data_IF_900534356481
#
_entry.id   IF_900534356481
#
_cell.length_a   1.000
_cell.length_b   1.000
_cell.length_c   1.000
_cell.angle_alpha   90.00
_cell.angle_beta   90.00
_cell.angle_gamma   90.00
#
_symmetry.space_group_name_H-M   'P 1'
#
loop_
_entity.id
_entity.type
_entity.pdbx_description
1 polymer ?
#
# COMPACT_ATOMS: atom_id res chain seq x y z
N UNK A 1 19.26 -4.05 -13.58
CA UNK A 1 17.92 -4.05 -14.33
C UNK A 1 18.13 -5.23 -15.73
N UNK A 2 16.85 -6.53 -14.94
CA UNK A 2 16.59 -7.40 -15.89
C UNK A 2 16.18 -6.80 -17.37
N UNK A 3 16.89 -7.11 -18.63
CA UNK A 3 16.51 -7.11 -19.66
C UNK A 3 14.85 -8.07 -19.82
N UNK A 4 14.04 -7.76 -20.23
CA UNK A 4 12.73 -8.43 -20.35
C UNK A 4 13.05 -9.12 -21.63
N UNK A 5 13.74 -10.71 -21.86
CA UNK A 5 13.59 -11.55 -22.85
C UNK A 5 11.92 -11.31 -23.72
N UNK A 6 12.55 -10.92 -25.03
CA UNK A 6 11.87 -11.37 -25.91
C UNK A 6 11.30 -12.64 -25.69
N UNK A 7 9.82 -12.81 -25.92
CA UNK A 7 9.53 -14.61 -25.96
C UNK A 7 10.15 -15.36 -27.16
N UNK A 8 11.11 -16.07 -26.68
CA UNK A 8 11.79 -16.85 -27.50
C UNK A 8 11.09 -18.16 -27.76
N UNK A 9 10.70 -17.99 -29.18
CA UNK A 9 9.86 -19.71 -29.75
C UNK A 9 10.06 -20.60 -29.27
N UNK A 10 11.42 -20.80 -28.38
CA UNK A 10 11.95 -22.15 -28.12
C UNK A 10 11.33 -22.68 -27.07
N UNK A 11 10.90 -23.91 -27.37
CA UNK A 11 10.72 -24.88 -26.19
C UNK A 11 10.90 -25.18 -24.76
N UNK A 12 12.07 -24.87 -24.98
CA UNK A 12 12.95 -24.47 -23.43
C UNK A 12 13.42 -23.36 -22.94
N UNK A 13 13.44 -21.86 -23.41
CA UNK A 13 12.77 -20.67 -22.75
C UNK A 13 11.48 -20.78 -22.54
N UNK A 14 10.29 -21.34 -23.27
CA UNK A 14 9.19 -21.34 -22.53
C UNK A 14 9.14 -22.22 -21.65
N UNK A 15 9.45 -23.13 -21.44
CA UNK A 15 9.78 -24.16 -20.52
C UNK A 15 10.17 -23.30 -19.37
N UNK A 16 11.19 -22.52 -18.63
CA UNK A 16 11.99 -21.74 -18.46
C UNK A 16 11.19 -20.71 -17.42
N UNK A 17 10.29 -20.17 -18.31
CA UNK A 17 9.09 -19.01 -18.55
C UNK A 17 8.40 -19.57 -17.76
N UNK A 18 7.60 -20.70 -17.88
CA UNK A 18 6.82 -21.03 -17.59
C UNK A 18 6.66 -21.79 -15.43
N UNK A 19 7.75 -22.30 -15.85
CA UNK A 19 8.41 -22.95 -14.62
C UNK A 19 9.18 -21.82 -13.70
N UNK A 20 9.69 -20.47 -14.28
CA UNK A 20 10.34 -19.72 -13.20
C UNK A 20 11.94 -19.99 -13.05
N UNK A 21 11.86 -21.05 -14.06
CA UNK A 21 13.47 -21.26 -14.00
C UNK A 21 14.80 -20.67 -14.45
N UNK A 22 15.97 -20.51 -14.19
CA UNK A 22 17.06 -20.27 -14.59
C UNK A 22 18.19 -21.11 -15.39
N UNK A 23 18.79 -20.72 -16.18
CA UNK A 23 19.92 -21.64 -16.95
C UNK A 23 20.21 -22.87 -16.09
N UNK A 24 21.01 -21.90 -14.74
CA UNK A 24 21.52 -23.21 -14.07
C UNK A 24 20.52 -24.20 -13.29
N UNK A 25 19.62 -23.68 -12.62
CA UNK A 25 18.42 -24.57 -12.15
C UNK A 25 18.60 -25.87 -13.46
N UNK A 26 17.76 -25.25 -14.81
CA UNK A 26 17.41 -26.02 -15.60
C UNK A 26 18.87 -26.89 -16.09
N UNK A 27 20.10 -26.59 -16.26
CA UNK A 27 20.85 -27.63 -16.23
C UNK A 27 21.15 -28.59 -14.80
N UNK A 28 21.04 -27.86 -13.42
CA UNK A 28 21.23 -29.16 -12.60
C UNK A 28 20.06 -29.98 -12.54
N UNK A 29 19.07 -29.66 -12.74
CA UNK A 29 17.78 -30.77 -13.03
C UNK A 29 17.73 -32.11 -13.78
N UNK A 30 18.73 -31.49 -15.16
CA UNK A 30 19.05 -31.99 -16.23
C UNK A 30 20.49 -32.75 -16.22
N UNK A 31 20.91 -32.61 -14.90
CA UNK A 31 22.29 -33.09 -14.62
C UNK A 31 23.56 -32.61 -15.73
N UNK A 32 23.45 -31.49 -16.29
CA UNK A 32 24.19 -30.61 -17.60
C UNK A 32 25.15 -29.65 -16.89
N UNK A 33 25.41 -29.15 -17.83
CA UNK A 33 25.88 -27.60 -17.69
C UNK A 33 25.29 -26.53 -18.54
N UNK A 34 25.39 -25.34 -17.27
CA UNK A 34 24.36 -24.27 -18.00
C UNK A 34 24.73 -23.90 -19.24
N UNK A 35 26.07 -23.83 -19.74
CA UNK A 35 26.38 -23.81 -21.08
C UNK A 35 25.90 -24.20 -22.28
N UNK A 36 25.44 -25.29 -21.94
CA UNK A 36 24.91 -26.76 -22.70
C UNK A 36 23.39 -26.15 -22.67
N UNK A 37 23.05 -25.50 -21.99
CA UNK A 37 21.40 -25.57 -21.65
C UNK A 37 21.42 -24.12 -22.82
N UNK A 38 22.30 -23.25 -22.00
CA UNK A 38 22.04 -22.11 -23.46
C UNK A 38 22.47 -22.13 -24.80
N UNK A 39 23.45 -23.05 -25.30
CA UNK A 39 23.62 -23.19 -26.37
C UNK A 39 22.35 -24.12 -27.30
N UNK A 40 21.62 -24.80 -26.19
CA UNK A 40 20.12 -25.35 -27.17
C UNK A 40 19.12 -24.07 -27.08
N UNK A 41 19.22 -23.13 -26.31
CA UNK A 41 18.43 -22.01 -25.86
C UNK A 41 18.52 -21.22 -27.38
N UNK A 42 19.90 -20.44 -27.75
CA UNK A 42 20.33 -20.47 -28.96
C UNK A 42 20.61 -20.75 -30.34
N UNK A 43 20.04 -22.39 -30.14
CA UNK A 43 20.19 -23.19 -30.98
C UNK A 43 21.76 -23.44 -31.67
N UNK A 44 22.36 -23.13 -31.09
CA UNK A 44 23.82 -23.77 -31.88
C UNK A 44 23.60 -24.83 -31.48
N UNK A 45 23.20 -25.64 -30.95
CA UNK A 45 23.29 -27.53 -30.88
C UNK A 45 21.73 -27.83 -30.64
N UNK A 46 21.82 -28.98 -31.65
CA UNK A 46 20.33 -29.58 -31.43
C UNK A 46 20.50 -30.14 -30.12
N UNK A 47 19.02 -30.70 -29.47
CA UNK A 47 18.69 -31.25 -27.95
C UNK A 47 19.12 -32.45 -28.80
N UNK A 48 19.44 -33.32 -27.41
CA UNK A 48 19.58 -34.67 -28.10
C UNK A 48 18.36 -35.73 -27.39
N UNK A 49 18.24 -37.15 -27.88
CA UNK A 49 17.10 -37.90 -27.48
C UNK A 49 17.05 -37.81 -26.14
N UNK A 50 18.13 -38.10 -25.35
CA UNK A 50 17.93 -38.30 -23.80
C UNK A 50 17.44 -36.66 -23.15
N UNK A 51 17.91 -35.82 -23.51
CA UNK A 51 18.00 -34.49 -22.89
C UNK A 51 16.21 -34.11 -23.37
N UNK A 52 15.84 -34.86 -24.61
CA UNK A 52 13.91 -34.38 -24.93
C UNK A 52 13.50 -35.84 -24.03
N UNK A 53 13.87 -36.79 -23.55
CA UNK A 53 13.18 -37.60 -22.83
C UNK A 53 13.58 -37.02 -21.19
N UNK A 54 14.17 -36.73 -20.40
CA UNK A 54 14.49 -35.46 -19.53
C UNK A 54 13.94 -34.53 -19.01
N UNK A 55 13.56 -33.84 -20.12
CA UNK A 55 12.93 -32.90 -20.69
C UNK A 55 10.68 -33.01 -20.80
N UNK A 56 10.81 -34.14 -21.10
CA UNK A 56 9.46 -34.75 -21.19
C UNK A 56 8.43 -34.57 -20.01
N UNK A 57 8.55 -34.89 -18.52
CA UNK A 57 7.55 -34.67 -17.79
C UNK A 57 7.19 -32.90 -17.55
N UNK A 58 8.63 -32.21 -17.71
CA UNK A 58 8.01 -30.59 -17.70
C UNK A 58 7.03 -30.27 -18.80
N UNK A 59 7.30 -30.68 -19.90
CA UNK A 59 6.73 -30.74 -21.32
C UNK A 59 5.53 -30.95 -21.38
N UNK A 60 5.25 -31.79 -20.45
CA UNK A 60 3.51 -32.17 -20.73
C UNK A 60 2.67 -31.58 -19.43
N UNK A 61 3.56 -31.13 -18.78
CA UNK A 61 3.14 -29.94 -17.70
C UNK A 61 2.87 -28.01 -18.36
N UNK A 62 3.56 -27.92 -19.28
CA UNK A 62 2.90 -27.06 -20.06
C UNK A 62 1.72 -27.19 -20.56
N UNK A 63 0.99 -25.86 -20.84
CA UNK A 63 -0.02 -25.49 -21.59
C UNK A 63 0.27 -25.83 -23.26
N UNK A 64 -0.69 -25.92 -24.07
CA UNK A 64 -0.63 -25.96 -25.14
C UNK A 64 -0.52 -24.39 -25.59
N UNK A 65 0.65 -24.05 -27.09
CA UNK A 65 0.69 -23.18 -27.43
C UNK A 65 -0.48 -21.83 -27.55
N UNK A 66 -1.06 -20.77 -26.65
CA UNK A 66 -1.85 -20.49 -26.76
C UNK A 66 -2.03 -19.70 -28.54
N UNK A 67 -3.03 -19.73 -29.19
CA UNK A 67 -3.04 -18.86 -30.78
C UNK A 67 -2.94 -17.82 -29.86
N UNK A 68 -2.11 -16.80 -31.16
CA UNK A 68 -2.24 -15.55 -30.75
C UNK A 68 -3.13 -14.75 -30.53
N UNK A 69 -3.62 -14.37 -29.50
CA UNK A 69 -4.58 -13.52 -29.41
C UNK A 69 -4.65 -12.53 -28.17
N UNK A 70 -4.04 -11.44 -28.46
CA UNK A 70 -3.62 -10.33 -28.12
C UNK A 70 -4.81 -9.87 -27.22
N UNK A 71 -5.32 -10.13 -25.68
CA UNK A 71 -6.18 -9.98 -25.18
C UNK A 71 -5.55 -9.79 -23.74
N UNK A 72 -5.57 -8.51 -22.74
CA UNK A 72 -4.58 -8.36 -21.82
C UNK A 72 -5.17 -8.94 -20.93
N UNK A 73 -5.01 -10.19 -20.00
CA UNK A 73 -5.47 -11.13 -18.87
C UNK A 73 -5.92 -10.06 -18.00
N UNK A 74 -7.28 -10.86 -17.89
CA UNK A 74 -8.16 -10.23 -16.36
C UNK A 74 -7.01 -10.48 -15.72
N UNK A 75 -6.89 -9.77 -14.64
CA UNK A 75 -6.09 -9.02 -13.38
C UNK A 75 -6.73 -10.59 -12.63
N UNK A 76 -6.09 -12.10 -12.92
CA UNK A 76 -6.74 -12.88 -12.21
C UNK A 76 -5.66 -13.07 -10.88
N UNK A 77 -6.35 -12.68 -9.55
CA UNK A 77 -5.65 -12.63 -8.55
C UNK A 77 -4.87 -14.27 -8.64
N UNK A 78 -3.57 -14.55 -7.96
CA UNK A 78 -3.29 -15.74 -8.02
C UNK A 78 -3.68 -16.76 -7.40
N UNK A 79 -4.54 -17.74 -7.78
CA UNK A 79 -5.59 -18.46 -7.56
C UNK A 79 -5.14 -19.49 -6.82
N UNK A 80 -3.53 -19.34 -6.51
CA UNK A 80 -3.19 -20.59 -6.25
C UNK A 80 -2.19 -20.27 -4.63
N UNK A 81 -2.68 -18.95 -4.31
CA UNK A 81 -2.13 -18.24 -2.31
C UNK A 81 -3.26 -18.71 -1.72
N UNK A 82 -2.56 -19.38 -0.58
CA UNK A 82 -2.93 -20.26 0.45
C UNK A 82 -4.16 -18.99 0.71
N UNK A 83 -5.42 -19.26 1.80
CA UNK A 83 -6.33 -18.16 2.12
C UNK A 83 -5.56 -17.00 3.12
N UNK A 84 -5.95 -15.78 3.08
CA UNK A 84 -5.38 -14.98 4.06
C UNK A 84 -5.71 -15.27 5.69
N UNK A 85 -4.61 -15.41 6.23
CA UNK A 85 -4.91 -15.70 7.89
C UNK A 85 -5.35 -14.76 8.55
N UNK A 86 -7.32 -14.96 8.69
CA UNK A 86 -7.90 -14.57 9.37
C UNK A 86 -7.71 -13.82 10.81
N UNK A 87 -6.65 -14.40 11.15
CA UNK A 87 -5.89 -13.65 12.80
C UNK A 87 -5.38 -12.55 12.56
N UNK A 88 -4.60 -12.89 11.75
CA UNK A 88 -3.37 -11.68 10.81
C UNK A 88 -3.86 -10.22 10.37
N UNK A 89 -5.10 -10.86 9.84
CA UNK A 89 -5.46 -9.84 9.17
C UNK A 89 -7.06 -8.60 10.64
N UNK A 90 -7.76 -9.66 11.27
CA UNK A 90 -8.63 -8.92 12.50
C UNK A 90 -7.25 -8.23 13.51
N UNK A 91 -5.59 -8.89 13.27
CA UNK A 91 -5.06 -7.99 14.64
C UNK A 91 -4.83 -6.91 13.73
N UNK A 92 -4.90 -6.65 12.61
CA UNK A 92 -4.12 -5.43 11.41
C UNK A 92 -5.30 -4.74 11.64
N UNK A 93 -6.65 -4.97 11.55
CA UNK A 93 -8.06 -4.20 11.39
C UNK A 93 -7.89 -3.79 13.05
N UNK A 94 -7.74 -4.13 14.20
CA UNK A 94 -7.85 -3.60 15.60
C UNK A 94 -6.55 -2.80 15.37
N UNK A 95 -5.40 -2.71 15.03
CA UNK A 95 -3.95 -2.06 15.33
C UNK A 95 -4.42 -0.59 14.27
N UNK A 96 -4.93 -0.50 13.37
CA UNK A 96 -5.29 0.40 12.07
C UNK A 96 -6.28 1.56 12.71
N UNK A 97 -7.55 0.21 13.75
CA UNK A 97 -8.89 1.28 14.56
C UNK A 97 -7.95 1.87 15.83
N UNK A 98 -7.13 1.28 16.28
CA UNK A 98 -6.36 2.43 17.31
C UNK A 98 -5.82 2.92 17.29
N UNK A 99 -5.36 3.39 16.16
CA UNK A 99 -4.24 4.55 15.49
C UNK A 99 -4.93 5.39 15.07
N UNK A 100 -6.02 5.23 14.55
CA UNK A 100 -7.06 6.13 13.80
C UNK A 100 -7.88 6.77 15.09
N UNK A 101 -7.92 5.74 16.10
CA UNK A 101 -8.96 6.72 17.47
C UNK A 101 -7.53 8.05 18.06
N UNK A 102 -6.27 7.66 18.17
CA UNK A 102 -5.37 8.29 18.69
C UNK A 102 -5.11 9.41 17.77
N UNK A 103 -5.06 9.52 16.05
CA UNK A 103 -5.23 10.79 15.58
C UNK A 103 -6.10 11.51 15.97
N UNK A 104 -7.27 11.06 15.79
CA UNK A 104 -8.60 11.71 15.85
C UNK A 104 -9.29 12.22 17.51
N UNK A 105 -8.51 11.83 18.24
CA UNK A 105 -7.98 12.48 19.63
C UNK A 105 -7.32 13.95 19.59
N UNK A 106 -6.05 13.43 18.71
CA UNK A 106 -5.27 14.54 18.55
C UNK A 106 -6.11 15.79 17.60
N UNK A 107 -6.82 15.45 16.57
CA UNK A 107 -7.32 16.57 15.96
C UNK A 107 -8.51 17.29 16.72
N UNK A 108 -9.06 16.58 17.22
CA UNK A 108 -10.18 16.94 18.29
C UNK A 108 -9.47 18.04 19.08
N UNK A 109 -8.76 17.91 19.80
CA UNK A 109 -7.86 18.61 20.61
C UNK A 109 -7.36 19.89 19.74
N UNK A 110 -7.11 20.42 18.87
CA UNK A 110 -7.10 21.25 17.91
C UNK A 110 -8.34 22.01 17.29
N UNK A 111 -9.01 21.47 17.01
CA UNK A 111 -10.93 21.75 17.07
C UNK A 111 -11.39 22.40 17.84
N UNK A 112 -11.15 21.90 19.61
CA UNK A 112 -11.67 22.04 20.56
C UNK A 112 -10.88 23.70 20.68
N UNK A 113 -9.60 23.74 20.72
CA UNK A 113 -8.86 25.25 20.61
C UNK A 113 -9.47 26.24 19.66
N UNK A 114 -9.51 25.70 18.24
CA UNK A 114 -10.55 26.45 17.32
C UNK A 114 -11.27 26.99 17.60
N UNK A 115 -12.41 25.99 17.94
CA UNK A 115 -13.82 26.32 18.62
C UNK A 115 -13.79 27.64 19.57
N UNK A 116 -13.03 27.41 20.75
CA UNK A 116 -12.13 28.46 21.93
C UNK A 116 -12.21 29.64 20.99
N UNK A 117 -11.10 29.65 20.63
CA UNK A 117 -10.56 30.96 19.65
C UNK A 117 -11.39 31.54 18.97
N UNK A 118 -12.39 31.19 18.34
CA UNK A 118 -13.63 31.87 17.65
C UNK A 118 -14.49 32.33 18.23
N UNK A 119 -15.17 31.50 19.86
CA UNK A 119 -16.10 31.99 20.60
C UNK A 119 -15.17 33.35 21.32
N UNK A 120 -14.15 33.69 21.26
CA UNK A 120 -13.38 34.46 22.06
C UNK A 120 -13.11 35.76 20.74
N UNK A 121 -13.03 35.39 19.53
CA UNK A 121 -13.64 36.41 18.64
C UNK A 121 -14.35 37.32 18.62
N UNK A 122 -15.49 36.50 18.47
CA UNK A 122 -16.80 37.16 18.42
C UNK A 122 -16.97 37.61 19.94
N UNK A 123 -17.17 37.39 20.61
CA UNK A 123 -17.06 38.17 21.97
C UNK A 123 -16.37 39.45 22.01
N UNK A 124 -15.02 39.66 21.60
CA UNK A 124 -13.82 40.35 21.58
C UNK A 124 -14.33 41.70 21.58
N UNK A 125 -15.39 42.59 20.56
CA UNK A 125 -15.73 43.80 20.28
C UNK A 125 -16.46 43.95 21.45
N UNK A 126 -17.34 42.98 22.01
CA UNK A 126 -18.40 43.65 23.28
C UNK A 126 -17.49 43.83 24.17
N UNK A 127 -16.89 42.70 24.76
CA UNK A 127 -15.22 42.80 25.99
C UNK A 127 -14.83 43.91 25.43
N UNK A 128 -14.44 44.27 24.84
CA UNK A 128 -13.38 45.36 24.34
C UNK A 128 -14.08 46.86 24.46
N UNK A 129 -15.50 47.23 24.10
CA UNK A 129 -16.30 47.98 24.16
C UNK A 129 -16.90 48.29 26.17
N UNK A 130 -16.79 47.41 26.43
CA UNK A 130 -17.02 47.38 27.93
C UNK A 130 -16.57 48.52 28.55
N UNK A 131 -16.78 49.28 30.10
CA UNK A 131 -15.65 49.60 30.50
C UNK A 131 -14.68 48.96 31.10
N UNK A 132 -13.44 49.53 31.16
CA UNK A 132 -12.50 48.54 32.40
C UNK A 132 -13.04 49.26 33.63
N UNK A 133 -13.24 48.72 34.56
CA UNK A 133 -12.87 48.99 36.54
C UNK A 133 -12.15 49.50 36.68
N UNK A 134 -10.53 49.25 36.08
CA UNK A 134 -9.46 50.49 36.69
C UNK A 134 -8.49 50.90 35.19
N UNK A 135 -8.84 52.04 34.63
CA UNK A 135 -7.97 52.60 33.42
C UNK A 135 -6.33 52.35 33.77
N UNK A 136 -5.51 52.19 34.77
CA UNK A 136 -4.35 51.67 34.43
C UNK A 136 -4.35 50.29 33.96
N UNK A 137 -5.20 49.15 34.07
CA UNK A 137 -5.47 47.56 33.80
C UNK A 137 -5.99 47.33 32.04
N UNK A 138 -6.42 48.33 31.62
CA UNK A 138 -7.50 48.25 30.17
C UNK A 138 -6.56 48.08 29.32
N UNK A 139 -5.33 48.43 29.51
CA UNK A 139 -4.45 48.35 28.16
C UNK A 139 -3.60 46.84 27.98
N UNK A 140 -3.75 46.17 29.52
CA UNK A 140 -3.14 44.92 29.54
C UNK A 140 -4.58 44.17 29.51
N UNK A 141 -5.95 44.16 30.25
CA UNK A 141 -6.77 43.26 29.66
C UNK A 141 -7.43 43.51 28.48
N UNK A 142 -6.95 44.36 27.25
CA UNK A 142 -7.72 44.52 26.06
C UNK A 142 -6.26 43.93 25.26
N UNK A 143 -4.63 43.51 25.77
CA UNK A 143 -4.29 42.84 24.75
C UNK A 143 -4.13 41.31 25.47
N UNK A 144 -4.57 41.17 26.37
CA UNK A 144 -4.74 39.63 27.19
C UNK A 144 -6.01 39.09 26.13
N UNK A 145 -7.33 40.09 25.83
CA UNK A 145 -8.36 39.25 25.53
C UNK A 145 -7.92 39.12 23.84
N UNK A 146 -7.23 39.75 23.10
CA UNK A 146 -6.67 40.10 21.71
C UNK A 146 -6.09 38.71 21.71
N UNK A 147 -4.98 37.99 22.45
CA UNK A 147 -4.36 37.22 22.79
C UNK A 147 -5.18 35.68 22.51
N UNK A 148 -6.29 35.79 23.56
CA UNK A 148 -7.53 34.91 23.73
C UNK A 148 -8.01 34.16 22.51
N UNK A 149 -8.50 35.79 21.83
CA UNK A 149 -9.25 35.45 20.41
C UNK A 149 -8.19 34.96 19.40
N UNK A 150 -6.94 35.15 19.80
CA UNK A 150 -5.94 34.95 18.23
C UNK A 150 -6.67 33.35 18.05
N UNK A 151 -6.30 33.08 16.23
CA UNK A 151 -7.03 32.28 15.75
C UNK A 151 -6.07 30.82 15.66
N UNK A 152 -5.79 30.03 15.27
CA UNK A 152 -5.32 28.92 15.35
C UNK A 152 -3.99 29.73 14.37
N UNK A 153 -3.58 28.84 14.20
CA UNK A 153 -1.94 29.27 13.39
C UNK A 153 -1.95 28.43 12.38
N UNK A 154 -0.95 29.03 11.43
CA UNK A 154 -1.60 28.14 9.89
C UNK A 154 -1.12 26.09 9.94
N UNK A 155 0.30 26.65 10.75
CA UNK A 155 0.66 25.08 11.15
C UNK A 155 -0.24 24.08 11.81
N UNK A 156 -1.16 24.45 12.58
CA UNK A 156 -2.05 24.29 13.36
C UNK A 156 -3.16 23.17 12.27
N UNK A 157 -3.66 24.45 11.70
CA UNK A 157 -5.10 24.32 10.88
C UNK A 157 -4.50 22.70 9.92
N UNK A 158 -2.88 23.28 9.17
CA UNK A 158 -2.82 21.87 8.69
C UNK A 158 -2.10 20.74 8.63
N UNK A 159 -1.78 20.36 10.19
CA UNK A 159 -1.76 19.57 11.09
C UNK A 159 -3.08 18.69 11.27
N UNK A 160 -4.19 19.76 11.52
CA UNK A 160 -5.58 18.96 11.90
C UNK A 160 -5.87 18.35 10.48
N UNK A 161 -6.01 19.15 8.92
CA UNK A 161 -6.00 18.44 8.05
C UNK A 161 -5.14 17.11 7.71
N UNK A 162 -4.00 17.02 8.49
CA UNK A 162 -3.17 15.88 7.96
C UNK A 162 -3.65 14.79 9.12
N UNK A 163 -3.82 14.94 10.04
CA UNK A 163 -4.60 14.03 11.33
C UNK A 163 -5.78 13.73 10.76
N UNK A 164 -6.65 14.24 10.14
CA UNK A 164 -7.97 13.93 9.74
C UNK A 164 -7.47 12.83 8.63
N UNK A 165 -7.22 13.26 7.78
CA UNK A 165 -6.97 12.94 6.27
C UNK A 165 -6.51 10.94 6.81
N UNK A 166 -5.44 10.98 7.38
CA UNK A 166 -4.37 9.90 8.02
C UNK A 166 -5.52 8.82 9.02
N UNK A 167 -6.28 9.78 9.51
CA UNK A 167 -7.21 8.96 10.56
C UNK A 167 -8.21 7.98 9.19
N UNK A 168 -8.81 8.87 8.54
CA UNK A 168 -9.55 8.26 7.43
C UNK A 168 -9.05 6.85 6.13
N UNK A 169 -8.05 7.11 6.31
CA UNK A 169 -7.23 6.15 5.37
C UNK A 169 -7.09 5.24 6.35
N UNK A 170 -6.69 5.37 7.76
CA UNK A 170 -6.31 4.06 8.71
C UNK A 170 -7.86 3.41 8.68
N UNK A 171 -8.80 4.07 9.05
CA UNK A 171 -10.61 3.55 9.00
C UNK A 171 -10.97 3.07 7.99
N UNK A 172 -10.69 3.16 6.36
CA UNK A 172 -10.37 2.94 5.11
C UNK A 172 -9.75 1.10 5.25
N UNK A 173 -8.38 1.28 5.56
CA UNK A 173 -7.72 0.31 5.65
C UNK A 173 -8.17 -1.10 6.87
N UNK A 174 -8.54 -0.50 7.27
CA UNK A 174 -9.49 -1.45 8.77
C UNK A 174 -10.35 -1.88 8.08
N UNK A 175 -11.31 -1.01 7.17
CA UNK A 175 -12.79 -1.63 7.02
C UNK A 175 -12.36 -2.51 5.35
N UNK A 176 -11.48 -2.41 4.72
CA UNK A 176 -11.07 -3.09 3.93
C UNK A 176 -10.19 -4.63 4.16
N UNK A 177 -9.69 -4.69 5.23
CA UNK A 177 -9.18 -5.83 5.88
C UNK A 177 -10.46 -6.87 6.61
N UNK A 178 -11.10 -5.70 7.15
CA UNK A 178 -12.39 -6.68 7.36
C UNK A 178 -13.64 -7.00 6.40
N UNK A 179 -13.50 -6.75 5.29
CA UNK A 179 -14.04 -7.27 3.99
C UNK A 179 -13.50 -8.62 3.30
N UNK A 180 -12.44 -8.81 3.86
CA UNK A 180 -11.64 -9.87 3.20
C UNK A 180 -11.88 -10.80 4.26
N UNK A 181 -12.19 -10.95 5.65
CA UNK A 181 -12.80 -11.82 6.39
C UNK A 181 -13.69 -13.13 5.61
N UNK A 182 -13.56 -14.14 5.55
CA UNK A 182 -14.71 -14.80 5.01
C UNK A 182 -15.83 -14.68 6.02
N UNK A 183 -16.95 -14.74 5.61
CA UNK A 183 -18.46 -14.93 6.37
C UNK A 183 -18.34 -15.88 7.35
N UNK A 184 -18.39 -15.63 8.53
CA UNK A 184 -18.05 -16.80 9.71
C UNK A 184 -19.80 -17.60 9.61
N UNK A 185 -19.47 -18.88 8.68
CA UNK A 185 -20.43 -19.59 9.11
C UNK A 185 -20.34 -20.31 10.42
#
# INVERSE_FOLDING_TARGET
MPRRARPSTHVIARLRDWFGLTQDELALYLGLSAPLVRDWETRRRPLTPAAVAALQPLLACLPPPAPDSATPPPTTSPSTTPPPEAGALRFRARQCRQQAAGLQAQAGRLQRQAVVAARWAEALPGLLAAPAPEPAHAAWQADWLRRRARPLPPEAATRWHLLTARAAALLLEAATLEALLPEAG
#
